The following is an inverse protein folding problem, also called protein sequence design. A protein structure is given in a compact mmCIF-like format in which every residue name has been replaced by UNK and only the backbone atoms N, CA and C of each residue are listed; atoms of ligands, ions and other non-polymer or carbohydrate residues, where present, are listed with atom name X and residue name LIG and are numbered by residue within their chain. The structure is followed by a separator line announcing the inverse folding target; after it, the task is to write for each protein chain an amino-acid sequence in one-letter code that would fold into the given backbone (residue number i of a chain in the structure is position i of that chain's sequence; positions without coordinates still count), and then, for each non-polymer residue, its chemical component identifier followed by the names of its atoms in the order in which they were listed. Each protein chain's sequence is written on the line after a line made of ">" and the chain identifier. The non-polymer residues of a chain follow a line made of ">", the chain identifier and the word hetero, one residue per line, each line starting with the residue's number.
data_IF_079397133386
#
_entry.id   IF_079397133386
#
_cell.length_a   1.000
_cell.length_b   1.000
_cell.length_c   1.000
_cell.angle_alpha   90.00
_cell.angle_beta   90.00
_cell.angle_gamma   90.00
#
_symmetry.space_group_name_H-M   'P 1'
#
loop_
_entity.id
_entity.type
_entity.pdbx_description
1 polymer ?
#
# COMPACT_ATOMS: atom_id res chain seq x y z
N UNK A 1 7.36 3.82 10.19
CA UNK A 1 7.86 3.49 9.12
C UNK A 1 9.27 3.99 8.85
N UNK A 2 10.38 2.95 8.53
CA UNK A 2 11.47 3.37 8.36
C UNK A 2 11.42 3.47 6.87
N UNK A 3 12.22 4.90 6.01
CA UNK A 3 12.08 4.70 4.73
C UNK A 3 13.47 4.18 4.70
N UNK A 4 13.08 2.98 3.85
CA UNK A 4 14.23 2.50 3.03
C UNK A 4 15.09 3.48 2.37
N UNK A 5 16.26 4.01 2.95
CA UNK A 5 16.85 5.05 2.04
C UNK A 5 18.52 3.99 1.22
N UNK A 6 18.37 3.97 -0.34
CA UNK A 6 19.52 3.26 -0.21
C UNK A 6 20.35 4.00 -0.40
N UNK A 7 21.42 3.50 -0.32
CA UNK A 7 22.94 3.98 -0.14
C UNK A 7 23.49 4.47 -1.30
N UNK A 8 24.13 6.18 -1.64
CA UNK A 8 24.21 6.51 -3.02
C UNK A 8 25.56 5.67 -3.21
N UNK A 9 25.36 5.56 -4.66
CA UNK A 9 26.32 3.93 -5.55
C UNK A 9 27.54 5.91 -5.88
N UNK A 10 26.91 6.81 -6.10
CA UNK A 10 28.46 8.02 -6.01
C UNK A 10 29.39 8.18 -5.26
N UNK A 11 31.00 8.25 -5.56
CA UNK A 11 31.88 8.50 -4.42
C UNK A 11 31.79 9.75 -4.11
N UNK A 12 31.57 10.99 -4.76
CA UNK A 12 31.38 12.13 -4.37
C UNK A 12 30.68 12.55 -3.44
N UNK A 13 28.91 11.98 -3.66
CA UNK A 13 28.17 11.98 -2.76
C UNK A 13 28.54 11.04 -1.30
N UNK A 14 28.85 9.73 -1.00
CA UNK A 14 29.45 9.40 -0.30
C UNK A 14 30.29 9.83 0.53
N UNK A 15 31.33 10.76 -0.40
CA UNK A 15 32.64 11.33 0.91
C UNK A 15 31.64 12.93 1.29
N UNK A 16 30.48 13.87 0.35
CA UNK A 16 29.94 14.52 1.24
C UNK A 16 29.53 14.32 1.96
N UNK A 17 28.41 13.41 1.89
CA UNK A 17 27.54 12.63 3.41
C UNK A 17 28.44 11.84 4.49
N UNK A 18 29.84 11.34 4.04
CA UNK A 18 30.71 11.08 5.36
C UNK A 18 31.90 12.32 5.95
N UNK A 19 31.71 13.90 5.17
CA UNK A 19 33.10 14.25 5.90
C UNK A 19 32.74 15.82 5.34
N UNK A 20 31.47 16.36 5.09
CA UNK A 20 31.13 17.57 4.74
C UNK A 20 30.04 18.26 5.95
N UNK A 21 30.37 18.77 7.21
CA UNK A 21 30.14 19.02 8.34
C UNK A 21 28.49 19.34 8.52
N UNK A 22 27.97 20.32 7.36
CA UNK A 22 27.15 20.09 6.96
C UNK A 22 26.00 19.56 7.08
N UNK A 23 26.45 18.06 7.16
CA UNK A 23 25.33 16.72 6.91
C UNK A 23 24.81 16.36 8.68
N UNK A 24 26.30 16.72 9.52
CA UNK A 24 25.99 16.33 10.86
C UNK A 24 24.90 16.71 11.91
N UNK A 25 24.42 18.24 11.47
CA UNK A 25 23.02 18.88 12.00
C UNK A 25 22.30 18.38 11.17
N UNK A 26 21.68 17.67 11.40
CA UNK A 26 20.30 16.91 10.00
C UNK A 26 19.12 18.34 10.38
N UNK A 27 18.87 18.61 11.58
CA UNK A 27 17.81 20.08 11.93
C UNK A 27 18.09 21.03 11.08
N UNK A 28 19.41 21.54 11.33
CA UNK A 28 20.51 22.85 10.95
C UNK A 28 20.02 22.99 9.43
N UNK A 29 20.52 21.43 8.74
CA UNK A 29 19.99 21.40 7.28
C UNK A 29 18.81 21.04 6.69
N UNK A 30 17.52 20.40 7.50
CA UNK A 30 16.61 20.96 7.14
C UNK A 30 16.24 22.09 7.27
N UNK A 31 16.14 23.26 8.27
CA UNK A 31 15.65 24.49 8.22
C UNK A 31 16.43 25.14 6.40
N UNK A 32 17.46 25.10 6.23
CA UNK A 32 17.88 25.34 4.76
C UNK A 32 17.06 24.72 3.63
N UNK A 33 16.52 24.05 3.74
CA UNK A 33 15.12 23.65 2.62
C UNK A 33 14.14 24.48 2.76
N UNK A 34 14.03 25.58 1.38
CA UNK A 34 12.76 26.44 0.99
C UNK A 34 11.58 25.80 1.99
N UNK A 35 11.31 26.78 2.39
CA UNK A 35 10.11 26.70 3.43
C UNK A 35 9.11 26.77 2.08
N UNK A 36 7.63 26.18 1.79
CA UNK A 36 6.74 25.83 0.97
C UNK A 36 7.06 25.29 -0.16
N UNK A 37 6.46 23.82 -0.57
CA UNK A 37 5.51 23.91 -1.63
C UNK A 37 4.25 23.74 -0.92
N UNK A 38 3.85 23.25 0.29
CA UNK A 38 2.80 23.35 1.57
C UNK A 38 2.61 23.11 2.71
N UNK A 39 1.96 24.02 3.04
CA UNK A 39 1.43 24.61 4.43
C UNK A 39 0.99 22.89 4.91
N UNK A 40 1.76 22.41 6.00
CA UNK A 40 1.20 21.22 7.34
C UNK A 40 0.06 21.21 7.74
N UNK A 41 -0.14 22.05 8.03
CA UNK A 41 -1.38 22.25 8.83
C UNK A 41 -2.53 22.41 7.87
N UNK A 42 -2.90 22.54 6.40
CA UNK A 42 -3.72 22.06 5.57
C UNK A 42 -3.93 20.82 4.90
N UNK A 43 -2.69 20.14 5.66
CA UNK A 43 -2.30 18.32 4.90
C UNK A 43 -4.02 17.95 5.45
N UNK A 44 -4.53 17.50 6.63
CA UNK A 44 -5.66 17.10 6.98
C UNK A 44 -7.00 17.43 5.89
N UNK A 45 -6.84 19.02 5.57
CA UNK A 45 -8.21 19.70 4.46
C UNK A 45 -8.13 19.06 3.13
N UNK A 46 -6.99 18.97 2.67
CA UNK A 46 -6.34 18.19 1.41
C UNK A 46 -6.81 16.85 1.18
N UNK A 47 -6.26 16.36 2.48
CA UNK A 47 -6.76 15.04 2.75
C UNK A 47 -8.36 15.07 2.58
N UNK A 48 -9.34 15.98 3.19
CA UNK A 48 -10.52 15.45 3.04
C UNK A 48 -11.27 16.05 2.10
N UNK A 49 -10.44 16.89 0.93
CA UNK A 49 -10.92 17.19 -0.29
C UNK A 49 -11.08 16.26 -1.20
N UNK A 50 -9.80 15.61 -1.41
CA UNK A 50 -9.49 14.01 -2.03
C UNK A 50 -10.56 13.29 -1.30
N UNK A 51 -10.55 13.20 -0.42
CA UNK A 51 -11.67 11.32 -0.06
C UNK A 51 -13.36 12.16 0.12
N UNK A 52 -13.46 13.33 -0.79
CA UNK A 52 -14.90 13.69 -0.71
C UNK A 52 -15.32 14.22 -2.00
N UNK A 53 -14.07 14.33 -3.47
CA UNK A 53 -14.28 14.62 -4.33
C UNK A 53 -14.02 13.21 -5.27
N UNK A 54 -13.49 12.51 -5.00
CA UNK A 54 -12.70 11.15 -5.89
C UNK A 54 -13.76 10.13 -5.18
N UNK A 55 -14.21 9.70 -6.41
CA UNK A 55 -15.54 8.86 -6.33
C UNK A 55 -15.48 7.59 -6.28
N UNK A 56 -16.19 6.68 -5.93
CA UNK A 56 -15.80 5.04 -6.46
C UNK A 56 -17.09 4.92 -6.82
N UNK A 57 -17.48 3.88 -8.14
CA UNK A 57 -18.72 3.55 -9.09
C UNK A 57 -19.25 2.49 -7.88
N UNK A 58 -20.48 2.58 -8.22
CA UNK A 58 -20.95 0.93 -6.84
C UNK A 58 -20.13 -0.44 -7.46
N UNK A 59 -20.12 -0.83 -8.96
CA UNK A 59 -19.10 -1.28 -9.52
C UNK A 59 -17.67 -1.77 -8.99
N UNK A 60 -17.09 -0.98 -8.44
CA UNK A 60 -15.89 -0.82 -7.81
C UNK A 60 -15.91 -0.94 -6.45
N UNK A 61 -16.91 -0.73 -5.82
CA UNK A 61 -17.61 -0.92 -4.20
C UNK A 61 -17.68 -2.38 -4.22
N UNK A 62 -18.74 -3.21 -5.40
CA UNK A 62 -18.73 -4.66 -5.49
C UNK A 62 -17.47 -5.25 -5.41
N UNK A 63 -16.34 -4.76 -6.72
CA UNK A 63 -15.03 -5.37 -6.75
C UNK A 63 -14.44 -4.98 -5.43
N UNK A 64 -14.28 -4.11 -4.96
CA UNK A 64 -13.65 -4.23 -3.68
C UNK A 64 -14.07 -5.66 -2.77
N UNK A 65 -15.17 -5.30 -2.50
CA UNK A 65 -15.58 -6.58 -1.34
C UNK A 65 -15.50 -7.41 -1.97
N UNK A 66 -15.37 -8.16 -3.30
CA UNK A 66 -15.01 -9.43 -4.04
C UNK A 66 -13.50 -9.77 -3.38
N UNK A 67 -12.51 -8.99 -3.62
CA UNK A 67 -11.06 -8.98 -3.38
C UNK A 67 -10.97 -9.07 -1.76
N UNK A 68 -11.75 -8.21 -0.94
CA UNK A 68 -11.80 -8.31 0.13
C UNK A 68 -12.23 -9.64 1.23
N UNK A 69 -12.99 -10.13 0.17
CA UNK A 69 -13.41 -11.61 0.66
C UNK A 69 -12.47 -12.75 -0.01
N UNK A 70 -12.02 -12.48 -0.92
CA UNK A 70 -11.16 -13.26 -1.47
C UNK A 70 -9.96 -13.54 -0.88
N UNK A 71 -9.24 -12.87 -0.43
CA UNK A 71 -8.09 -12.47 0.56
C UNK A 71 -8.60 -13.22 2.14
N UNK A 72 -9.70 -12.95 2.43
CA UNK A 72 -10.14 -13.84 3.80
C UNK A 72 -10.44 -15.25 3.60
N UNK A 73 -11.25 -15.43 2.84
CA UNK A 73 -11.08 -16.78 2.28
C UNK A 73 -11.09 -17.36 1.23
N UNK A 74 -9.62 -17.10 0.89
CA UNK A 74 -9.20 -17.57 -0.39
C UNK A 74 -9.98 -19.25 -0.91
N UNK A 75 -10.09 -19.89 0.05
CA UNK A 75 -10.71 -21.58 -0.25
C UNK A 75 -12.18 -21.14 -1.23
N UNK A 76 -12.67 -20.21 -0.77
CA UNK A 76 -14.45 -20.02 -1.19
C UNK A 76 -14.30 -19.42 -2.76
N UNK A 77 -13.75 -19.01 -2.81
CA UNK A 77 -13.22 -18.40 -4.66
C UNK A 77 -12.53 -19.35 -5.14
N UNK A 78 -11.59 -20.46 -4.42
CA UNK A 78 -11.08 -21.69 -5.57
C UNK A 78 -9.24 -20.56 -5.55
N UNK A 79 -9.18 -20.63 -4.90
CA UNK A 79 -7.51 -20.23 -4.70
C UNK A 79 -6.50 -21.08 -4.38
N UNK A 80 -5.49 -21.65 -5.51
CA UNK A 80 -4.84 -22.96 -4.76
C UNK A 80 -3.38 -22.06 -4.72
N UNK A 81 -2.50 -22.57 -3.88
CA UNK A 81 -0.57 -22.65 -4.14
C UNK A 81 -0.17 -23.50 -3.54
N UNK A 82 0.35 -24.20 -4.70
CA UNK A 82 0.72 -25.40 -4.82
C UNK A 82 2.18 -25.55 -3.19
N UNK A 83 1.80 -26.43 -2.84
CA UNK A 83 2.89 -26.72 -1.20
C UNK A 83 2.26 -25.94 0.07
N UNK A 84 0.81 -25.97 -0.49
CA UNK A 84 -0.12 -24.93 0.79
C UNK A 84 -1.05 -25.31 1.11
N UNK A 85 -1.16 -25.85 2.30
CA UNK A 85 -2.72 -26.13 2.75
C UNK A 85 -3.59 -24.91 2.66
N UNK A 86 -4.18 -24.39 1.90
CA UNK A 86 -5.02 -22.82 1.68
C UNK A 86 -6.01 -22.94 2.89
N UNK A 87 -6.91 -23.92 3.37
CA UNK A 87 -7.53 -24.01 4.55
C UNK A 87 -6.92 -23.12 5.98
N UNK A 88 -6.09 -23.29 6.24
CA UNK A 88 -4.97 -23.26 7.39
C UNK A 88 -4.32 -22.07 6.83
N UNK A 89 -4.06 -21.24 5.46
CA UNK A 89 -3.33 -20.17 5.47
C UNK A 89 -3.40 -18.65 5.91
N UNK A 90 -4.66 -18.46 5.83
CA UNK A 90 -5.03 -17.36 6.37
C UNK A 90 -5.95 -17.38 7.95
N UNK A 91 -5.30 -17.32 8.77
CA UNK A 91 -6.19 -16.83 10.42
C UNK A 91 -6.76 -15.83 10.47
N UNK A 92 -6.77 -14.28 9.58
CA UNK A 92 -7.31 -13.51 9.82
C UNK A 92 -6.54 -12.10 9.16
N UNK A 93 -6.98 -11.14 9.65
CA UNK A 93 -6.43 -10.24 9.35
C UNK A 93 -8.15 -9.41 8.19
N UNK A 94 -7.27 -8.16 7.61
CA UNK A 94 -8.12 -7.75 5.95
C UNK A 94 -8.84 -7.05 7.53
N UNK A 95 -8.42 -6.64 7.88
CA UNK A 95 -10.22 -5.56 8.67
C UNK A 95 -10.62 -4.77 7.74
N UNK A 96 -11.80 -4.19 8.42
CA UNK A 96 -12.76 -3.51 7.34
C UNK A 96 -11.63 -1.96 7.77
N UNK A 97 -11.17 -1.62 8.50
CA UNK A 97 -9.77 -0.59 9.32
C UNK A 97 -9.04 -0.54 7.87
N UNK A 98 -8.37 -2.00 7.11
CA UNK A 98 -7.87 -1.80 5.80
C UNK A 98 -8.14 -1.72 4.72
N UNK A 99 -9.31 -2.21 4.81
CA UNK A 99 -10.24 -1.71 3.27
C UNK A 99 -10.53 -0.58 3.19
N UNK A 100 -10.49 0.19 4.57
CA UNK A 100 -11.13 1.65 4.25
C UNK A 100 -9.90 2.40 3.88
N UNK A 101 -9.03 1.61 4.59
CA UNK A 101 -7.67 2.20 3.97
C UNK A 101 -7.15 1.78 2.88
N UNK A 102 -7.52 1.01 2.03
CA UNK A 102 -6.98 0.67 0.30
C UNK A 102 -8.03 1.57 -0.26
N UNK A 103 -8.63 1.97 -0.13
CA UNK A 103 -9.83 2.64 -0.71
C UNK A 103 -9.58 4.29 -0.52
N UNK A 104 -9.21 4.52 0.63
CA UNK A 104 -8.68 6.40 1.30
C UNK A 104 -7.36 6.02 -0.27
N UNK A 105 -6.34 5.14 -0.13
CA UNK A 105 -5.03 5.31 -0.72
C UNK A 105 -5.60 4.96 -2.40
N UNK A 106 -6.51 4.45 -2.88
CA UNK A 106 -7.03 4.39 -4.21
C UNK A 106 -7.82 5.76 -4.38
N UNK A 107 -7.96 6.63 -3.81
CA UNK A 107 -8.89 7.81 -4.27
C UNK A 107 -7.63 8.65 -4.29
N UNK A 108 -6.15 8.42 -3.33
CA UNK A 108 -5.35 9.25 -3.35
C UNK A 108 -4.59 9.02 -4.98
N UNK A 109 -4.55 7.74 -5.35
CA UNK A 109 -3.92 7.48 -6.46
C UNK A 109 -4.55 7.75 -7.43
N UNK A 110 -5.59 7.50 -7.68
CA UNK A 110 -6.39 8.70 -8.83
C UNK A 110 -6.30 10.00 -8.70
N UNK A 111 -6.07 10.61 -7.61
CA UNK A 111 -6.04 12.44 -7.54
C UNK A 111 -5.08 12.45 -8.30
N UNK A 112 -3.86 11.84 -7.82
CA UNK A 112 -2.10 11.80 -8.25
C UNK A 112 -2.19 12.10 -9.42
N UNK A 113 -3.28 10.58 -10.19
CA UNK A 113 -3.33 10.98 -11.92
C UNK A 113 -4.23 11.75 -12.22
N UNK A 114 -5.11 12.64 -11.19
CA UNK A 114 -5.63 14.09 -12.03
C UNK A 114 -7.19 13.51 -12.37
N UNK A 115 -7.33 12.36 -12.35
CA UNK A 115 -8.80 11.57 -11.89
C UNK A 115 -9.62 11.90 -10.98
N UNK A 116 -11.06 11.70 -11.23
CA UNK A 116 -12.18 12.30 -10.31
C UNK A 116 -12.95 10.76 -9.70
N UNK A 117 -12.34 9.78 -10.37
CA UNK A 117 -12.77 8.45 -10.21
C UNK A 117 -11.91 7.48 -9.88
N UNK A 118 -12.00 6.59 -8.92
CA UNK A 118 -11.47 5.27 -8.98
C UNK A 118 -11.43 4.57 -9.87
N UNK A 119 -10.43 4.05 -10.50
CA UNK A 119 -10.35 2.85 -11.53
C UNK A 119 -9.61 1.43 -10.62
N UNK A 120 -9.91 0.26 -11.08
CA UNK A 120 -9.45 -1.16 -10.11
C UNK A 120 -8.13 -0.96 -10.63
N UNK A 121 -7.35 -0.51 -11.27
CA UNK A 121 -5.81 -0.57 -11.24
C UNK A 121 -5.38 0.62 -10.16
N UNK A 122 -5.90 1.44 -9.57
CA UNK A 122 -5.30 2.46 -8.46
C UNK A 122 -5.60 1.65 -7.28
N UNK A 123 -6.93 0.59 -6.79
CA UNK A 123 -7.09 -0.13 -6.13
C UNK A 123 -5.86 -1.30 -5.79
N UNK A 124 -5.10 -1.57 -6.68
CA UNK A 124 -4.79 -2.76 -7.44
C UNK A 124 -2.80 -2.45 -7.03
N UNK A 125 -2.53 -1.13 -7.79
CA UNK A 125 -1.29 -0.51 -7.09
C UNK A 125 -0.91 -0.20 -5.98
N UNK A 126 -1.90 -0.06 -4.94
CA UNK A 126 -1.36 0.19 -3.33
C UNK A 126 -1.94 -1.06 -2.53
N UNK A 127 -2.22 -1.97 -3.21
CA UNK A 127 -2.90 -3.44 -2.74
C UNK A 127 -1.97 -3.54 -1.75
N UNK A 128 -0.62 -4.02 -2.53
CA UNK A 128 0.12 -4.79 -1.41
C UNK A 128 0.57 -4.17 -0.11
N UNK A 129 1.21 -2.74 -0.27
CA UNK A 129 1.08 -2.18 0.46
C UNK A 129 0.50 -1.58 1.80
N UNK A 130 -0.94 -2.03 1.23
CA UNK A 130 -1.84 -1.57 2.56
C UNK A 130 -2.13 -2.67 3.09
N UNK A 131 -2.28 -3.89 2.51
CA UNK A 131 -2.95 -5.43 3.07
C UNK A 131 -1.94 -6.01 3.38
N UNK A 132 -0.21 -6.24 2.89
CA UNK A 132 0.62 -7.46 3.10
C UNK A 132 0.66 -7.43 4.71
N UNK A 133 0.97 -6.29 5.57
CA UNK A 133 1.01 -6.31 6.85
C UNK A 133 -0.09 -6.38 7.82
N UNK A 134 -1.14 -6.27 7.11
CA UNK A 134 -2.75 -6.89 7.91
C UNK A 134 -2.91 -8.01 7.09
N UNK A 135 -2.57 -9.23 6.77
CA UNK A 135 -3.03 -10.48 6.31
C UNK A 135 -2.26 -11.29 7.86
N UNK A 136 -2.74 -12.03 8.45
CA UNK A 136 -1.93 -12.59 9.08
C UNK A 136 -2.01 -14.33 8.83
N UNK A 137 -1.01 -14.97 8.62
CA UNK A 137 -0.77 -16.35 8.04
C UNK A 137 -1.03 -16.94 8.92
N UNK A 138 -0.69 -18.32 8.69
CA UNK A 138 -0.98 -19.59 9.92
C UNK A 138 0.82 -19.48 10.46
N UNK A 139 1.17 -19.54 11.82
CA UNK A 139 2.72 -19.56 11.91
C UNK A 139 3.49 -21.16 11.40
N UNK A 140 2.97 -21.56 10.22
CA UNK A 140 3.84 -22.47 10.27
C UNK A 140 4.11 -21.67 8.44
N UNK A 141 3.42 -20.94 8.01
CA UNK A 141 3.41 -19.98 6.87
C UNK A 141 4.64 -19.14 7.02
N UNK A 142 4.88 -18.28 7.88
CA UNK A 142 5.02 -16.93 8.34
C UNK A 142 7.15 -17.13 7.82
N UNK A 143 7.49 -18.16 7.64
CA UNK A 143 8.74 -17.89 7.29
C UNK A 143 9.16 -17.68 5.47
N UNK A 144 7.92 -17.84 4.96
CA UNK A 144 7.66 -17.94 3.78
C UNK A 144 6.84 -16.91 3.26
N UNK A 145 6.44 -15.90 4.61
CA UNK A 145 5.23 -15.02 4.69
C UNK A 145 5.19 -13.89 3.08
N UNK A 146 6.66 -13.17 2.71
CA UNK A 146 6.53 -12.25 1.61
C UNK A 146 6.32 -12.94 0.16
N UNK A 147 6.61 -14.17 -0.12
CA UNK A 147 6.94 -14.83 -0.81
C UNK A 147 5.03 -15.44 -0.77
N UNK A 148 4.58 -15.90 -0.20
CA UNK A 148 3.18 -16.48 0.01
C UNK A 148 2.18 -15.01 -0.22
N UNK A 149 2.32 -14.25 0.44
CA UNK A 149 1.32 -13.00 0.09
C UNK A 149 1.47 -12.29 -1.28
N UNK A 150 2.95 -12.22 -1.46
CA UNK A 150 2.39 -11.82 -3.31
C UNK A 150 1.82 -13.08 -4.07
N UNK A 151 2.27 -14.23 -3.58
CA UNK A 151 1.52 -15.21 -4.26
C UNK A 151 0.25 -15.15 -4.80
N UNK A 152 -0.43 -14.74 -3.09
CA UNK A 152 -2.04 -15.00 -2.73
C UNK A 152 -2.53 -14.00 -3.31
N UNK A 153 -2.02 -12.78 -3.54
CA UNK A 153 -2.56 -10.91 -4.04
C UNK A 153 -2.71 -11.36 -5.67
N UNK A 154 -1.58 -12.44 -6.21
CA UNK A 154 -1.36 -12.50 -7.54
C UNK A 154 -2.29 -13.50 -8.14
N UNK A 155 -2.95 -14.28 -7.34
CA UNK A 155 -3.84 -15.04 -7.68
C UNK A 155 -5.88 -14.35 -6.88
N UNK A 156 -5.28 -13.97 -6.13
CA UNK A 156 -6.70 -12.78 -5.90
C UNK A 156 -6.67 -12.01 -7.30
N UNK A 157 -6.01 -11.49 -7.44
CA UNK A 157 -6.46 -10.55 -8.87
C UNK A 157 -6.08 -11.60 -10.18
N UNK A 158 -5.99 -12.43 -10.05
CA UNK A 158 -6.53 -12.97 -11.15
C UNK A 158 -7.65 -13.74 -11.31
N UNK A 159 -8.21 -14.26 -9.71
CA UNK A 159 -9.66 -14.79 -9.72
C UNK A 159 -10.83 -14.01 -9.71
N UNK A 160 -10.59 -12.47 -8.98
CA UNK A 160 -11.77 -11.76 -8.81
C UNK A 160 -11.16 -10.60 -10.00
N UNK A 161 -12.53 -10.52 -10.80
CA UNK A 161 -12.45 -10.18 -12.30
C UNK A 161 -12.74 -8.19 -12.07
N UNK A 162 -11.73 -7.93 -12.68
CA UNK A 162 -12.02 -6.27 -12.59
C UNK A 162 -13.59 -5.94 -13.28
N UNK A 163 -14.36 -5.09 -12.70
CA UNK A 163 -15.59 -4.14 -13.62
C UNK A 163 -15.80 -3.69 -14.74
#
# INVERSE_FOLDING_TARGET
>A
MEITMETPKDRDIRRALAFDPRFYDADALVRTVPEDVLDYRVLSDVARAIQAEIHASEALERYTLDLWNAVRDPVSVGIDIDGVDMSRLVQGGASPRGMAYLVRAGRVAAWLDGRDMVVPEDLRTVFTEVMSHRVFLDPIYELRRDALVQALFGQVFATVPAP
#
